data_IF_886716018803
#
_entry.id   IF_886716018803
#
_cell.length_a   1.000
_cell.length_b   1.000
_cell.length_c   1.000
_cell.angle_alpha   90.00
_cell.angle_beta   90.00
_cell.angle_gamma   90.00
#
_symmetry.space_group_name_H-M   'P 1'
#
loop_
_entity.id
_entity.type
_entity.pdbx_description
1 polymer ?
#
# COMPACT_ATOMS: atom_id res chain seq x y z
N UNK A 1 13.99 -7.57 12.75
CA UNK A 1 13.75 -6.64 10.92
C UNK A 1 12.39 -5.50 11.36
N UNK A 2 12.36 -4.77 11.04
CA UNK A 2 10.93 -3.71 11.40
C UNK A 2 10.39 -3.60 10.00
N UNK A 3 9.00 -3.22 10.14
CA UNK A 3 7.94 -3.02 8.86
C UNK A 3 7.73 -3.33 8.50
N UNK A 4 6.81 -4.46 8.77
CA UNK A 4 6.38 -5.29 8.04
C UNK A 4 5.77 -6.23 9.07
N UNK A 5 4.47 -6.96 8.94
CA UNK A 5 3.56 -7.86 9.60
C UNK A 5 4.22 -9.22 9.42
N UNK A 6 3.99 -10.12 9.81
CA UNK A 6 3.58 -11.63 9.26
C UNK A 6 2.31 -12.17 9.56
N UNK A 7 1.34 -12.43 8.25
CA UNK A 7 0.21 -13.14 8.57
C UNK A 7 0.36 -14.30 7.96
N UNK A 8 -0.03 -14.91 8.52
CA UNK A 8 -0.36 -16.24 8.44
C UNK A 8 -1.88 -16.82 7.84
N UNK A 9 -2.09 -17.93 6.75
CA UNK A 9 -3.45 -18.34 6.75
C UNK A 9 -3.15 -19.77 6.60
N UNK A 10 -4.28 -20.57 7.49
CA UNK A 10 -3.88 -21.73 8.30
C UNK A 10 -5.16 -22.66 8.18
N UNK A 11 -4.77 -23.57 7.51
CA UNK A 11 -6.11 -24.74 7.52
C UNK A 11 -5.54 -25.75 8.83
N UNK A 12 -6.34 -25.43 10.13
CA UNK A 12 -6.09 -26.93 10.68
C UNK A 12 -7.07 -27.51 11.24
N UNK A 13 -7.60 -28.67 10.98
CA UNK A 13 -8.44 -29.23 11.75
C UNK A 13 -8.61 -28.89 13.32
N UNK A 14 -7.88 -29.50 14.07
CA UNK A 14 -8.21 -29.12 15.81
C UNK A 14 -7.67 -27.98 16.16
N UNK A 15 -6.26 -27.89 16.89
CA UNK A 15 -5.55 -27.26 17.47
C UNK A 15 -4.23 -26.95 16.92
N UNK A 16 -3.13 -25.43 16.61
CA UNK A 16 -1.94 -26.09 16.61
C UNK A 16 -1.30 -24.76 17.30
N UNK A 17 -0.03 -24.81 17.55
CA UNK A 17 1.10 -23.88 18.22
C UNK A 17 2.12 -23.33 17.57
N UNK A 18 2.38 -22.46 17.31
CA UNK A 18 2.85 -21.95 16.29
C UNK A 18 4.03 -21.02 16.42
N UNK A 19 5.82 -21.36 16.17
CA UNK A 19 6.77 -20.94 17.05
C UNK A 19 7.75 -20.59 15.98
N UNK A 20 8.48 -19.14 16.26
CA UNK A 20 9.42 -18.94 15.18
C UNK A 20 10.66 -18.79 16.25
N UNK A 21 11.30 -19.28 15.14
CA UNK A 21 13.44 -19.38 15.96
C UNK A 21 13.18 -19.82 17.67
N UNK A 22 12.26 -20.63 17.79
CA UNK A 22 12.15 -21.27 19.30
C UNK A 22 10.75 -20.47 20.36
N UNK A 23 10.53 -19.39 19.83
CA UNK A 23 9.50 -18.56 20.19
C UNK A 23 7.95 -18.58 19.46
N UNK A 24 7.64 -18.77 20.88
CA UNK A 24 5.77 -19.15 20.48
C UNK A 24 5.33 -17.37 19.74
N UNK A 25 4.52 -17.20 19.05
CA UNK A 25 4.57 -16.65 18.13
C UNK A 25 2.82 -16.60 18.00
N UNK A 26 1.75 -17.28 17.95
CA UNK A 26 0.83 -17.77 17.89
C UNK A 26 0.13 -19.43 18.23
N UNK A 27 -1.28 -19.36 18.61
CA UNK A 27 -1.83 -20.25 19.24
C UNK A 27 -3.40 -20.36 18.15
N UNK A 28 -3.85 -21.49 17.69
CA UNK A 28 -5.41 -21.66 17.32
C UNK A 28 -5.96 -22.99 18.13
N UNK A 29 -6.82 -22.54 18.97
CA UNK A 29 -7.76 -23.80 19.75
C UNK A 29 -6.96 -24.06 21.22
N UNK A 30 -5.71 -23.39 20.92
CA UNK A 30 -5.00 -23.97 22.54
C UNK A 30 -5.12 -23.19 24.11
N UNK A 31 -5.33 -23.80 24.82
CA UNK A 31 -5.87 -22.58 26.25
C UNK A 31 -5.02 -22.97 27.35
N UNK A 32 -4.49 -24.08 26.91
CA UNK A 32 -3.38 -24.85 28.32
C UNK A 32 -2.25 -23.79 28.01
N UNK A 33 -1.17 -23.73 29.12
CA UNK A 33 -0.01 -22.74 29.37
C UNK A 33 0.47 -23.66 30.43
N UNK A 34 1.53 -24.39 30.66
CA UNK A 34 2.52 -24.65 29.64
C UNK A 34 1.85 -25.47 28.81
N UNK A 35 2.23 -25.42 27.27
CA UNK A 35 2.08 -26.93 26.59
C UNK A 35 2.89 -27.75 26.14
N UNK A 36 2.33 -29.08 26.49
CA UNK A 36 2.56 -30.33 26.01
C UNK A 36 2.37 -31.27 25.14
N UNK A 37 2.94 -31.98 24.62
CA UNK A 37 2.86 -32.81 23.28
C UNK A 37 1.48 -33.84 23.69
N UNK A 38 0.62 -33.72 25.00
CA UNK A 38 -0.39 -34.49 25.15
C UNK A 38 -1.47 -33.39 25.21
N UNK A 39 -1.40 -32.22 25.28
CA UNK A 39 -2.20 -30.94 25.45
C UNK A 39 -2.99 -30.99 23.96
N UNK A 40 -4.62 -31.63 24.45
CA UNK A 40 -5.49 -31.42 23.94
C UNK A 40 -6.12 -29.80 23.27
N UNK A 41 -6.28 -30.25 22.18
CA UNK A 41 -7.10 -28.80 21.51
C UNK A 41 -8.57 -28.68 21.93
N UNK A 42 -9.28 -27.32 21.37
CA UNK A 42 -10.81 -27.27 21.28
C UNK A 42 -11.15 -28.11 19.84
N UNK A 43 -12.42 -28.64 19.51
CA UNK A 43 -12.47 -28.78 18.48
C UNK A 43 -12.94 -27.69 17.27
N UNK A 44 -12.50 -27.80 16.04
CA UNK A 44 -12.84 -26.52 15.12
C UNK A 44 -14.21 -26.43 14.36
N UNK A 45 -14.74 -24.80 15.00
CA UNK A 45 -15.67 -24.83 14.93
C UNK A 45 -16.62 -25.23 13.68
N UNK A 46 -15.47 -24.47 12.48
CA UNK A 46 -16.06 -24.41 10.72
C UNK A 46 -14.54 -25.04 10.34
N UNK A 47 -15.26 -26.44 9.77
CA UNK A 47 -14.49 -27.46 8.77
C UNK A 47 -13.76 -26.99 7.82
N UNK A 48 -12.23 -27.05 7.31
CA UNK A 48 -12.16 -26.45 5.33
C UNK A 48 -12.28 -24.83 5.69
N UNK A 49 -12.23 -24.27 6.81
CA UNK A 49 -11.93 -22.51 6.45
C UNK A 49 -10.77 -22.24 6.78
N UNK A 50 -10.16 -21.57 5.95
CA UNK A 50 -8.82 -20.57 6.18
C UNK A 50 -8.74 -19.62 7.90
N UNK A 51 -8.07 -20.05 8.35
CA UNK A 51 -8.26 -19.02 9.81
C UNK A 51 -6.67 -18.17 9.88
N UNK A 52 -6.98 -16.93 9.81
CA UNK A 52 -5.75 -15.97 9.68
C UNK A 52 -5.16 -15.73 11.21
N UNK A 53 -4.10 -15.38 11.28
CA UNK A 53 -3.62 -14.99 12.13
C UNK A 53 -1.94 -14.40 12.02
N UNK A 54 -1.83 -13.22 12.60
CA UNK A 54 -0.78 -12.00 12.67
C UNK A 54 0.33 -12.74 14.12
N UNK A 55 1.61 -13.04 13.24
CA UNK A 55 3.08 -13.03 13.92
C UNK A 55 3.71 -11.92 14.49
N UNK A 56 4.20 -11.98 16.05
CA UNK A 56 5.35 -11.04 16.08
C UNK A 56 6.34 -11.06 14.83
N UNK A 57 7.14 -10.31 14.87
CA UNK A 57 8.42 -10.19 14.14
C UNK A 57 10.14 -10.33 15.13
N UNK A 58 9.27 -10.29 16.08
CA UNK A 58 10.64 -9.93 17.04
C UNK A 58 11.45 -11.05 17.41
N UNK A 59 11.15 -12.07 17.14
CA UNK A 59 12.31 -13.60 16.95
C UNK A 59 12.93 -13.83 15.82
N UNK A 60 12.62 -13.16 14.76
CA UNK A 60 13.21 -13.16 13.96
C UNK A 60 14.70 -12.25 13.59
N UNK A 61 15.47 -13.41 12.90
CA UNK A 61 17.34 -13.25 12.86
C UNK A 61 17.50 -12.75 11.49
N UNK A 62 19.01 -12.15 11.27
CA UNK A 62 19.54 -12.24 10.14
C UNK A 62 19.69 -13.26 9.73
N UNK A 63 19.50 -13.62 8.11
CA UNK A 63 19.58 -14.94 7.64
C UNK A 63 18.46 -15.94 8.04
N UNK A 64 18.49 -17.17 7.92
CA UNK A 64 17.44 -18.35 7.83
C UNK A 64 16.68 -18.46 8.94
N UNK A 65 15.52 -18.02 9.24
CA UNK A 65 14.96 -18.29 10.07
C UNK A 65 13.59 -19.57 10.29
N UNK A 66 13.60 -20.47 11.12
CA UNK A 66 12.52 -21.49 11.48
C UNK A 66 11.68 -21.27 11.54
N UNK A 67 10.27 -21.42 11.42
CA UNK A 67 8.98 -21.73 11.12
C UNK A 67 8.57 -23.18 11.95
N UNK A 68 8.68 -23.21 12.86
CA UNK A 68 7.85 -24.76 13.56
C UNK A 68 6.49 -24.76 13.93
N UNK A 69 5.87 -25.63 13.62
CA UNK A 69 4.03 -25.61 13.96
C UNK A 69 3.86 -27.26 14.76
N UNK A 70 3.15 -26.88 15.86
CA UNK A 70 2.89 -28.36 16.54
C UNK A 70 1.52 -28.38 16.29
N UNK A 71 1.37 -29.39 15.87
CA UNK A 71 -0.94 -29.53 15.63
C UNK A 71 -1.03 -30.48 17.11
N UNK A 72 -2.58 -30.81 17.23
CA UNK A 72 -2.82 -31.05 18.69
C UNK A 72 -4.63 -31.14 18.28
N UNK A 73 -4.68 -32.84 18.48
CA UNK A 73 -6.01 -32.98 18.20
C UNK A 73 -6.47 -32.62 19.45
N UNK A 74 -8.48 -32.40 19.31
CA UNK A 74 -9.26 -32.60 20.34
C UNK A 74 -9.10 -34.25 21.29
N UNK A 75 -8.43 -35.21 21.23
CA UNK A 75 -8.71 -35.95 21.87
C UNK A 75 -7.56 -37.02 21.48
N UNK A 76 -7.45 -37.65 22.17
CA UNK A 76 -6.71 -39.32 21.51
C UNK A 76 -7.65 -39.92 20.63
N UNK A 77 -8.22 -40.20 20.51
CA UNK A 77 -8.81 -41.06 19.62
C UNK A 77 -8.67 -40.59 18.14
N UNK A 78 -8.77 -39.55 18.15
CA UNK A 78 -9.09 -38.43 16.16
C UNK A 78 -8.58 -39.29 15.49
N UNK A 79 -9.04 -38.97 14.27
CA UNK A 79 -8.24 -40.31 13.40
C UNK A 79 -8.07 -39.53 11.58
N UNK A 80 -7.91 -37.83 12.14
CA UNK A 80 -7.47 -37.21 10.87
C UNK A 80 -6.65 -36.00 11.09
N UNK A 81 -5.99 -35.48 10.59
CA UNK A 81 -5.09 -34.48 10.74
C UNK A 81 -5.29 -33.78 9.19
N UNK A 82 -5.23 -32.11 9.72
CA UNK A 82 -5.25 -31.47 8.36
C UNK A 82 -3.83 -30.13 9.32
N UNK A 83 -2.71 -29.62 8.12
CA UNK A 83 -1.99 -28.56 8.06
C UNK A 83 -1.80 -27.94 7.14
N UNK A 84 -2.21 -27.18 6.54
CA UNK A 84 -1.79 -26.64 5.71
C UNK A 84 -1.64 -24.75 5.79
N UNK A 85 -0.10 -24.06 5.59
CA UNK A 85 -0.19 -22.76 5.99
C UNK A 85 0.33 -22.10 4.70
N UNK A 86 -0.10 -20.80 4.24
CA UNK A 86 0.63 -19.92 3.47
C UNK A 86 1.27 -18.59 4.48
N UNK A 87 2.37 -18.28 4.86
CA UNK A 87 2.73 -17.28 5.23
C UNK A 87 3.23 -16.20 4.31
N UNK A 88 3.43 -14.81 4.96
CA UNK A 88 3.41 -13.72 4.21
C UNK A 88 3.78 -12.55 5.06
N UNK A 89 4.92 -12.01 4.45
CA UNK A 89 5.55 -10.79 5.23
C UNK A 89 4.78 -9.64 4.23
N UNK A 90 3.63 -9.14 5.57
CA UNK A 90 3.00 -7.78 4.75
C UNK A 90 3.92 -6.34 5.51
N UNK A 91 4.32 -5.78 4.24
CA UNK A 91 4.38 -4.67 4.23
C UNK A 91 3.66 -3.40 3.78
N UNK A 92 2.91 -2.60 5.30
CA UNK A 92 2.24 -1.66 4.90
C UNK A 92 3.23 -0.59 5.03
N UNK A 93 3.32 0.10 3.57
CA UNK A 93 4.15 1.24 3.24
C UNK A 93 2.97 2.42 3.33
N UNK A 94 2.41 2.88 4.46
CA UNK A 94 1.70 4.27 4.79
C UNK A 94 3.22 4.88 5.08
N UNK A 95 3.35 5.91 3.92
CA UNK A 95 4.09 6.72 3.97
C UNK A 95 3.88 8.02 4.81
N UNK A 96 3.77 7.34 6.09
CA UNK A 96 3.35 8.70 7.37
C UNK A 96 4.96 9.25 7.23
N UNK A 97 4.98 10.17 6.99
CA UNK A 97 6.36 10.93 6.64
C UNK A 97 5.75 12.05 8.35
N UNK A 98 6.78 11.11 9.48
CA UNK A 98 6.95 11.99 10.65
C UNK A 98 7.52 13.17 10.87
N UNK A 99 8.24 13.17 10.06
CA UNK A 99 8.73 14.35 9.45
C UNK A 99 8.54 15.14 8.38
N UNK A 100 7.92 16.14 8.72
CA UNK A 100 7.84 17.03 7.15
C UNK A 100 8.90 18.38 7.04
N UNK A 101 9.69 17.44 5.98
CA UNK A 101 10.54 18.50 5.81
C UNK A 101 9.77 20.07 4.89
N UNK A 102 9.82 20.93 5.57
CA UNK A 102 9.84 21.92 5.11
C UNK A 102 8.91 22.61 3.89
N UNK A 103 8.12 21.31 3.00
CA UNK A 103 7.30 22.36 2.19
C UNK A 103 6.01 21.02 2.23
N UNK A 104 4.47 21.77 3.01
CA UNK A 104 3.70 20.69 2.74
C UNK A 104 2.90 20.73 1.86
N UNK A 105 3.44 19.55 0.89
CA UNK A 105 3.51 19.41 -0.47
C UNK A 105 2.63 17.76 -0.47
N UNK A 106 1.67 17.27 -1.25
CA UNK A 106 1.61 16.26 -1.13
C UNK A 106 0.91 15.61 -2.76
N UNK A 107 0.78 14.03 -2.78
CA UNK A 107 0.14 13.67 -4.18
C UNK A 107 -1.15 13.13 -3.28
N UNK A 108 -1.79 13.64 -4.47
CA UNK A 108 -3.48 13.74 -4.12
C UNK A 108 -4.15 13.05 -4.79
N UNK A 109 -3.85 13.06 -6.56
CA UNK A 109 -4.93 11.82 -7.05
C UNK A 109 -3.89 11.09 -8.08
N UNK A 110 -4.35 9.98 -8.42
CA UNK A 110 -3.70 9.23 -9.71
C UNK A 110 -4.22 8.13 -10.46
N UNK A 111 -4.22 8.67 -11.33
CA UNK A 111 -4.80 7.58 -12.86
C UNK A 111 -3.82 7.22 -13.50
N UNK A 112 -4.03 5.82 -13.34
CA UNK A 112 -2.97 5.39 -13.87
C UNK A 112 -3.25 4.28 -15.43
N UNK A 113 -4.88 3.70 -15.44
CA UNK A 113 -5.66 3.27 -16.64
C UNK A 113 -6.99 4.07 -16.48
N UNK A 114 -6.41 5.40 -17.49
CA UNK A 114 -6.86 6.37 -18.14
C UNK A 114 -7.97 5.90 -19.50
N UNK A 115 -9.10 5.35 -19.91
CA UNK A 115 -9.46 4.92 -20.97
C UNK A 115 -10.01 5.73 -21.92
N UNK A 116 -10.49 7.38 -20.85
CA UNK A 116 -11.55 8.12 -21.41
C UNK A 116 -11.26 9.58 -21.24
N UNK A 117 -11.07 10.03 -20.18
CA UNK A 117 -10.37 11.01 -20.02
C UNK A 117 -9.42 11.94 -21.21
N UNK A 118 -9.55 12.73 -21.46
CA UNK A 118 -8.66 13.45 -22.77
C UNK A 118 -7.86 15.03 -22.07
N UNK A 119 -6.54 14.82 -22.17
CA UNK A 119 -5.76 15.52 -22.19
C UNK A 119 -5.74 16.91 -23.52
N UNK A 120 -5.33 17.75 -23.17
CA UNK A 120 -5.10 19.46 -23.95
C UNK A 120 -5.01 18.52 -25.91
N UNK A 121 -3.97 17.69 -25.96
CA UNK A 121 -3.32 17.08 -26.89
C UNK A 121 -4.33 15.60 -27.45
N UNK A 122 -5.59 15.07 -27.01
CA UNK A 122 -6.35 14.28 -26.97
C UNK A 122 -5.87 13.02 -26.90
N UNK A 123 -5.00 13.26 -26.01
CA UNK A 123 -4.38 12.03 -25.31
C UNK A 123 -4.89 11.41 -24.14
N UNK A 124 -5.31 9.50 -23.70
CA UNK A 124 -5.53 9.31 -22.45
C UNK A 124 -4.49 8.79 -21.83
N UNK A 125 -3.82 9.63 -20.97
CA UNK A 125 -2.68 10.09 -20.84
C UNK A 125 -2.62 9.36 -19.19
N UNK A 126 -2.02 9.19 -18.43
CA UNK A 126 -1.76 8.91 -16.89
C UNK A 126 -1.63 10.01 -16.45
N UNK A 127 -2.18 10.03 -15.14
CA UNK A 127 -1.58 11.90 -14.42
C UNK A 127 -1.43 11.31 -13.00
N UNK A 128 -1.20 12.13 -12.28
CA UNK A 128 -0.78 12.81 -10.91
C UNK A 128 -1.04 14.03 -10.50
N UNK A 129 -1.99 14.05 -9.77
CA UNK A 129 -2.14 15.35 -9.24
C UNK A 129 -1.47 15.62 -8.06
N UNK A 130 -1.17 16.65 -7.58
CA UNK A 130 -0.30 17.25 -6.39
C UNK A 130 -1.28 18.06 -5.71
N UNK A 131 -1.25 18.12 -4.53
CA UNK A 131 -2.28 19.25 -3.62
C UNK A 131 -1.43 20.23 -2.34
N UNK A 132 -1.59 21.03 -2.85
CA UNK A 132 -0.90 22.25 -1.58
C UNK A 132 -2.56 22.29 -0.44
N UNK A 133 -2.13 21.90 0.47
CA UNK A 133 -2.94 21.92 1.15
C UNK A 133 -2.92 22.71 2.47
N UNK A 134 -1.75 24.01 2.17
CA UNK A 134 -1.77 25.26 2.95
C UNK A 134 -2.27 26.52 2.50
N UNK A 135 -1.90 27.32 3.48
CA UNK A 135 -2.48 28.62 2.83
C UNK A 135 -1.75 29.45 2.29
N UNK A 136 -0.57 28.95 2.07
CA UNK A 136 0.64 29.97 0.93
C UNK A 136 0.84 29.29 -0.10
N UNK A 137 0.82 30.46 -1.18
CA UNK A 137 1.67 29.45 -2.37
C UNK A 137 3.17 29.03 -2.00
N UNK A 138 3.11 27.72 -2.85
CA UNK A 138 4.23 26.63 -2.52
C UNK A 138 4.98 26.88 -3.94
N UNK A 139 6.49 26.88 -3.27
CA UNK A 139 7.10 26.70 -5.05
C UNK A 139 8.10 25.10 -5.43
N UNK A 140 7.62 24.62 -6.07
CA UNK A 140 8.29 23.37 -6.37
C UNK A 140 9.09 23.42 -7.52
N UNK A 141 9.94 24.46 -7.54
CA UNK A 141 11.39 24.30 -8.50
C UNK A 141 12.13 23.29 -7.90
N UNK A 142 12.73 22.59 -8.90
CA UNK A 142 13.62 21.46 -8.39
C UNK A 142 13.66 20.66 -7.34
N UNK A 143 11.89 20.22 -6.93
CA UNK A 143 11.25 19.15 -6.97
C UNK A 143 11.71 18.01 -7.84
N UNK A 144 11.57 16.92 -7.29
CA UNK A 144 10.87 15.99 -8.38
C UNK A 144 9.81 14.66 -8.38
N UNK A 145 9.31 14.44 -9.38
CA UNK A 145 8.74 13.20 -9.75
C UNK A 145 9.71 12.04 -9.98
N UNK A 146 9.01 10.83 -9.23
CA UNK A 146 9.80 9.44 -10.33
C UNK A 146 8.64 8.09 -9.51
N UNK A 147 8.77 6.86 -10.62
CA UNK A 147 7.87 5.58 -10.42
C UNK A 147 9.32 4.81 -9.44
N UNK A 148 10.38 5.14 -9.95
CA UNK A 148 11.48 4.40 -9.29
C UNK A 148 12.49 5.14 -8.01
N UNK A 149 12.28 4.35 -6.61
CA UNK A 149 12.93 5.04 -5.96
C UNK A 149 14.50 4.84 -6.01
N UNK A 150 15.19 3.85 -6.70
CA UNK A 150 16.45 3.68 -7.83
C UNK A 150 16.66 4.77 -8.23
N UNK A 151 15.52 5.43 -8.74
CA UNK A 151 15.89 6.58 -9.88
C UNK A 151 14.99 8.18 -8.95
N UNK A 152 15.42 8.95 -7.99
CA UNK A 152 14.44 9.72 -7.22
C UNK A 152 14.35 11.22 -8.12
N UNK A 153 14.85 11.66 -8.69
CA UNK A 153 15.25 12.67 -10.24
C UNK A 153 14.44 12.20 -11.17
N UNK A 154 13.82 11.36 -12.05
CA UNK A 154 13.65 10.89 -13.14
C UNK A 154 13.06 12.11 -13.51
N UNK A 155 11.91 12.77 -13.42
CA UNK A 155 11.02 13.85 -13.93
C UNK A 155 11.43 15.23 -12.58
N UNK A 156 11.99 16.49 -12.99
CA UNK A 156 12.37 17.45 -12.19
C UNK A 156 11.21 18.90 -12.70
N UNK A 157 10.70 19.11 -11.71
CA UNK A 157 9.33 20.12 -11.63
C UNK A 157 10.59 21.57 -12.12
N UNK A 158 9.59 22.08 -13.14
CA UNK A 158 10.65 23.17 -13.68
C UNK A 158 10.99 24.42 -12.66
N UNK A 159 12.04 25.24 -13.12
CA UNK A 159 12.15 26.78 -12.39
C UNK A 159 10.98 27.68 -12.42
N UNK A 160 10.44 28.13 -11.41
CA UNK A 160 9.15 28.62 -11.33
C UNK A 160 7.90 28.13 -11.70
N UNK A 161 7.98 26.67 -11.07
CA UNK A 161 6.72 25.87 -10.57
C UNK A 161 6.01 26.64 -9.44
N UNK A 162 4.96 26.84 -9.95
CA UNK A 162 4.69 26.80 -7.89
C UNK A 162 2.93 26.49 -8.01
N UNK A 163 2.44 26.01 -6.66
CA UNK A 163 1.45 25.94 -6.58
C UNK A 163 0.35 27.05 -5.77
N UNK A 164 -0.94 27.44 -6.01
CA UNK A 164 -1.51 28.71 -4.98
C UNK A 164 -1.73 28.20 -3.66
N UNK A 165 -1.76 28.92 -2.64
CA UNK A 165 -2.95 28.40 -1.70
C UNK A 165 -3.96 27.22 -1.92
N UNK A 166 -4.23 26.53 -0.67
CA UNK A 166 -4.97 25.18 -1.50
C UNK A 166 -5.45 24.90 -2.70
N UNK A 167 -4.47 24.85 -3.86
CA UNK A 167 -4.60 24.64 -5.22
C UNK A 167 -3.88 23.19 -5.69
N UNK A 168 -4.46 23.12 -6.45
CA UNK A 168 -3.98 21.54 -7.37
C UNK A 168 -2.67 21.73 -8.98
N UNK A 169 -2.28 20.86 -8.60
CA UNK A 169 -0.92 20.73 -9.45
C UNK A 169 -1.47 19.43 -10.47
N UNK A 170 -1.62 19.48 -11.77
CA UNK A 170 -1.48 18.53 -12.65
C UNK A 170 -0.40 17.68 -13.37
N UNK A 171 -0.08 17.06 -13.40
CA UNK A 171 1.35 16.17 -14.41
C UNK A 171 1.31 14.98 -15.00
N UNK A 172 0.94 15.05 -15.21
CA UNK A 172 0.79 14.04 -17.22
C UNK A 172 1.77 12.91 -17.22
N UNK A 173 1.54 11.70 -17.18
CA UNK A 173 2.75 10.61 -17.23
C UNK A 173 2.01 9.68 -18.44
N UNK A 174 2.77 10.67 -19.59
CA UNK A 174 2.51 10.25 -20.96
C UNK A 174 4.14 10.15 -21.46
N UNK A 175 4.29 8.37 -21.52
CA UNK A 175 5.77 8.14 -22.11
C UNK A 175 5.73 8.46 -24.10
N UNK A 176 4.10 8.44 -24.30
CA UNK A 176 4.23 8.69 -25.81
C UNK A 176 4.67 10.43 -25.89
N UNK A 177 4.31 11.20 -25.35
CA UNK A 177 4.70 12.59 -25.27
C UNK A 177 5.88 12.92 -24.96
N UNK A 178 6.23 14.04 -25.29
CA UNK A 178 7.67 14.74 -24.81
C UNK A 178 7.57 15.27 -23.50
N UNK A 179 9.07 14.89 -23.21
CA UNK A 179 9.08 15.25 -21.71
C UNK A 179 8.76 16.98 -21.71
N UNK A 180 8.19 17.71 -20.81
CA UNK A 180 7.51 18.62 -20.42
C UNK A 180 7.51 19.26 -18.97
N UNK A 181 6.72 20.63 -19.04
CA UNK A 181 7.03 21.30 -17.86
C UNK A 181 5.55 20.65 -16.95
N UNK A 182 4.93 19.58 -17.87
CA UNK A 182 3.50 19.30 -17.23
C UNK A 182 3.69 17.77 -17.83
N UNK A 183 4.25 17.40 -18.68
CA UNK A 183 4.59 16.04 -18.83
C UNK A 183 5.61 15.33 -18.44
N UNK A 184 5.68 14.17 -17.59
CA UNK A 184 7.09 13.36 -16.86
C UNK A 184 7.60 13.08 -18.28
N UNK A 185 7.00 12.50 -19.18
CA UNK A 185 7.93 11.33 -20.28
C UNK A 185 7.85 9.79 -19.82
N UNK A 186 7.54 9.37 -18.67
CA UNK A 186 6.93 8.39 -18.60
C UNK A 186 5.61 7.75 -17.81
N UNK A 187 5.52 6.58 -18.23
CA UNK A 187 3.76 6.11 -17.85
C UNK A 187 3.84 5.49 -16.68
N UNK A 188 2.57 5.66 -16.40
CA UNK A 188 2.21 4.21 -15.05
C UNK A 188 2.17 3.06 -15.47
N UNK A 189 2.39 2.01 -14.56
CA UNK A 189 1.95 0.57 -14.77
C UNK A 189 0.39 0.73 -14.32
N UNK A 190 -0.86 0.05 -15.24
CA UNK A 190 -1.98 -0.32 -14.64
C UNK A 190 -1.93 -1.28 -14.10
N UNK A 191 -1.59 -2.05 -13.48
CA UNK A 191 -1.15 -3.37 -12.73
C UNK A 191 -0.47 -3.35 -11.09
N UNK A 192 0.05 -1.72 -11.31
CA UNK A 192 1.09 -1.95 -9.88
C UNK A 192 2.09 -0.74 -10.28
N UNK A 193 2.01 0.25 -9.71
CA UNK A 193 3.28 1.10 -9.63
C UNK A 193 3.88 1.98 -8.35
N UNK A 194 4.47 2.89 -8.51
CA UNK A 194 4.79 3.89 -7.35
C UNK A 194 4.35 4.98 -7.73
N UNK A 195 4.32 6.38 -7.03
CA UNK A 195 4.09 7.77 -7.93
C UNK A 195 5.27 8.21 -6.17
N UNK A 196 6.25 8.80 -6.58
CA UNK A 196 7.00 9.19 -5.43
C UNK A 196 7.35 10.72 -6.22
N UNK A 197 7.43 11.85 -4.23
CA UNK A 197 7.50 13.29 -4.62
C UNK A 197 8.89 13.14 -3.54
N UNK A 198 10.01 13.88 -4.45
CA UNK A 198 10.94 14.34 -3.56
C UNK A 198 11.31 15.58 -3.48
N UNK A 199 11.95 16.08 -2.34
CA UNK A 199 12.61 17.06 -2.26
C UNK A 199 13.80 17.83 -2.69
N UNK A 200 13.98 18.52 -3.57
CA UNK A 200 15.01 19.42 -4.11
C UNK A 200 16.52 19.09 -3.49
N UNK A 201 17.44 19.12 -4.37
CA UNK A 201 18.80 18.81 -3.88
C UNK A 201 19.25 19.45 -3.27
N UNK A 202 19.51 20.73 -2.89
CA UNK A 202 19.88 22.06 -1.80
C UNK A 202 19.01 21.91 -0.57
N UNK A 203 18.12 20.96 -0.51
CA UNK A 203 17.34 20.96 1.13
C UNK A 203 17.43 19.33 1.04
N UNK A 204 18.67 18.73 0.89
CA UNK A 204 18.92 17.56 0.97
C UNK A 204 18.15 16.09 0.51
N UNK A 205 17.23 16.36 -0.56
CA UNK A 205 16.59 15.36 -1.42
C UNK A 205 15.82 14.14 -0.71
N UNK A 206 15.15 14.65 0.07
CA UNK A 206 14.28 13.91 0.85
C UNK A 206 13.06 12.98 0.37
N UNK A 207 12.16 11.77 0.22
CA UNK A 207 11.16 11.81 0.19
C UNK A 207 10.35 12.91 0.73
N UNK A 208 9.59 13.42 -0.27
CA UNK A 208 8.24 14.33 0.22
C UNK A 208 6.49 13.71 0.40
N UNK A 209 6.61 12.83 -0.53
CA UNK A 209 5.34 11.84 -0.74
C UNK A 209 5.37 11.25 -1.42
N UNK A 210 5.06 9.83 -1.53
CA UNK A 210 4.49 8.67 -2.21
C UNK A 210 3.11 7.99 -2.10
N UNK A 211 3.21 7.10 -2.97
CA UNK A 211 2.02 6.17 -2.92
C UNK A 211 2.43 4.93 -3.91
N UNK A 212 2.03 3.83 -3.18
CA UNK A 212 2.33 2.66 -3.99
C UNK A 212 1.10 1.87 -4.40
N UNK A 213 0.68 1.63 -5.25
CA UNK A 213 -0.59 0.86 -5.78
C UNK A 213 -0.57 -0.46 -6.49
N UNK A 214 -1.78 -1.18 -6.52
CA UNK A 214 -1.59 -2.35 -7.33
C UNK A 214 -2.96 -2.06 -8.44
N UNK A 215 -3.06 -2.68 -9.30
CA UNK A 215 -4.56 -2.98 -10.22
C UNK A 215 -5.35 -1.62 -10.13
N UNK A 216 -5.38 -0.60 -10.69
CA UNK A 216 -6.29 0.10 -11.18
C UNK A 216 -7.54 -0.48 -12.11
N UNK A 217 -8.52 -0.06 -11.91
CA UNK A 217 -9.86 -0.51 -12.56
C UNK A 217 -9.91 0.59 -13.50
N UNK A 218 -10.38 0.38 -14.83
CA UNK A 218 -10.29 1.35 -15.81
C UNK A 218 -10.92 3.06 -15.53
N UNK A 219 -10.53 3.72 -15.63
CA UNK A 219 -11.31 5.31 -15.95
C UNK A 219 -11.68 5.41 -14.01
N UNK A 220 -11.07 4.74 -13.25
CA UNK A 220 -10.72 5.25 -11.80
C UNK A 220 -9.77 5.48 -11.39
N UNK A 221 -9.57 6.59 -10.83
CA UNK A 221 -8.41 6.92 -9.79
C UNK A 221 -8.75 6.14 -8.78
N UNK A 222 -7.11 6.82 -7.95
CA UNK A 222 -7.11 6.64 -6.12
C UNK A 222 -6.67 7.92 -5.89
N UNK A 223 -7.75 8.13 -5.03
CA UNK A 223 -7.61 9.77 -4.24
C UNK A 223 -6.94 9.82 -2.73
N UNK A 224 -6.77 11.28 -2.08
CA UNK A 224 -6.79 10.91 -0.64
C UNK A 224 -8.26 11.34 -0.95
N UNK A 225 -8.86 11.54 0.33
CA UNK A 225 -10.40 12.11 1.02
C UNK A 225 -10.57 11.82 2.48
N UNK A 226 -10.31 12.90 2.44
CA UNK A 226 -10.47 14.45 2.08
C UNK A 226 -9.09 14.87 1.76
N UNK A 227 -9.24 16.13 0.66
CA UNK A 227 -7.85 16.17 -0.34
C UNK A 227 -6.70 16.69 0.86
N UNK A 228 -5.53 15.81 0.26
CA UNK A 228 -4.52 16.88 1.09
C UNK A 228 -3.90 16.11 1.99
N UNK A 229 -5.08 15.24 2.78
CA UNK A 229 -4.60 14.61 4.14
C UNK A 229 -5.60 13.50 4.49
N UNK A 230 -6.47 12.79 3.68
CA UNK A 230 -7.05 11.83 3.66
C UNK A 230 -6.09 10.14 3.32
N UNK A 231 -6.68 9.43 3.68
CA UNK A 231 -6.37 8.16 3.28
C UNK A 231 -6.69 8.41 1.57
N UNK A 232 -5.60 7.17 1.06
CA UNK A 232 -5.88 7.01 -0.34
C UNK A 232 -7.11 6.23 -0.37
N UNK A 233 -8.01 6.13 -1.52
CA UNK A 233 -8.91 5.47 -1.73
C UNK A 233 -9.81 5.26 -3.56
N UNK A 234 -10.44 4.13 -3.61
CA UNK A 234 -10.84 4.55 -4.69
C UNK A 234 -11.55 5.65 -5.32
N UNK A 235 -11.96 6.26 -6.05
CA UNK A 235 -12.31 8.00 -6.53
C UNK A 235 -12.77 7.84 -7.78
N UNK A 236 -13.44 8.88 -8.13
CA UNK A 236 -13.81 8.86 -9.61
C UNK A 236 -12.52 9.97 -10.26
N UNK A 237 -12.10 10.24 -11.51
CA UNK A 237 -11.34 11.21 -11.82
C UNK A 237 -11.43 12.26 -11.58
N UNK A 238 -10.85 13.57 -10.55
CA UNK A 238 -11.50 14.95 -10.63
C UNK A 238 -9.84 15.60 -10.79
N UNK A 239 -9.75 15.59 -11.97
CA UNK A 239 -8.19 16.47 -12.47
C UNK A 239 -8.58 18.33 -11.90
N UNK A 240 -7.58 18.77 -10.95
CA UNK A 240 -7.52 20.42 -10.76
C UNK A 240 -9.06 20.50 -9.55
N UNK A 241 -9.64 19.60 -9.13
CA UNK A 241 -10.79 19.74 -8.66
C UNK A 241 -10.84 18.83 -6.94
N UNK A 242 -12.18 19.00 -6.21
CA UNK A 242 -11.53 17.88 -4.90
C UNK A 242 -12.13 16.13 -5.59
N UNK A 243 -11.61 15.32 -5.00
CA UNK A 243 -11.61 14.22 -4.60
C UNK A 243 -12.84 13.66 -4.59
N UNK A 244 -13.32 12.74 -5.18
CA UNK A 244 -14.63 12.49 -5.03
C UNK A 244 -14.91 10.91 -4.69
N UNK A 245 -14.90 10.01 -4.08
CA UNK A 245 -15.09 8.77 -3.43
C UNK A 245 -15.81 8.05 -4.26
N UNK A 246 -15.33 6.97 -5.57
CA UNK A 246 -16.02 6.07 -5.79
C UNK A 246 -17.05 5.58 -5.23
N UNK A 247 -18.40 5.67 -5.44
CA UNK A 247 -19.71 4.60 -4.76
C UNK A 247 -19.27 2.96 -5.31
N UNK A 248 -19.55 2.44 -3.99
CA UNK A 248 -19.13 0.55 -4.02
C UNK A 248 -20.30 0.67 -4.36
N UNK A 249 -20.42 -0.54 -5.14
CA UNK A 249 -21.46 -1.36 -5.75
C UNK A 249 -22.77 -1.67 -4.80
N UNK A 250 -23.36 -2.01 -4.50
CA UNK A 250 -24.70 -2.21 -3.25
C UNK A 250 -24.30 -3.82 -3.33
N UNK A 251 -24.68 -4.67 -2.62
CA UNK A 251 -24.65 -6.34 -2.25
C UNK A 251 -25.48 -6.72 -3.59
N UNK A 252 -26.78 -6.25 -3.63
CA UNK A 252 -27.86 -6.43 -4.77
C UNK A 252 -27.60 -6.66 -5.73
N UNK A 253 -26.76 -6.04 -6.40
CA UNK A 253 -25.81 -5.91 -7.35
C UNK A 253 -25.33 -6.86 -8.20
N UNK A 254 -24.62 -7.81 -7.17
CA UNK A 254 -23.71 -8.51 -7.84
C UNK A 254 -24.70 -9.76 -8.17
N UNK A 255 -24.63 -10.22 -9.47
CA UNK A 255 -25.22 -11.32 -10.07
C UNK A 255 -24.32 -12.83 -9.84
#
# INVERSE_FOLDING_TARGET
MTGFELVSTNYVDDGAVFYLNDAEVGRLRISANPVGYLTEAANQPNEGLPEVLTFSTNSLVTGDNVMAVEVHQSGTASSDDVFGMSLSALVYTTNVITQTFGVPIVLNEVLANNQTLTNFNGHTADFVEICNPSTNALDLSDLSLSDDSNAPRKWVFPASTSIAASGYLLVYCDAGSPVSGTNTGFGLGEKGDAVLLFHRPSAGGALLDGVRFGLQAADFSIGRVPNGAGNWTLTVPTPGALNNAAGLGGFGALK
#
